data_IF_824399033546
#
_entry.id   IF_824399033546
#
_cell.length_a   1.000
_cell.length_b   1.000
_cell.length_c   1.000
_cell.angle_alpha   90.00
_cell.angle_beta   90.00
_cell.angle_gamma   90.00
#
_symmetry.space_group_name_H-M   'P 1'
#
loop_
_entity.id
_entity.type
_entity.pdbx_description
1 polymer ?
#
# COMPACT_ATOMS: atom_id res chain seq x y z
N UNK A 1 -0.46 8.16 -0.51
CA UNK A 1 -0.05 6.63 -0.03
C UNK A 1 -1.52 5.67 -0.17
N UNK A 2 -2.44 6.26 0.63
CA UNK A 2 -3.63 5.51 0.83
C UNK A 2 -4.19 5.10 -0.86
N UNK A 3 -4.06 6.04 -1.37
CA UNK A 3 -4.88 5.97 -3.10
C UNK A 3 -4.49 5.52 -3.81
N UNK A 4 -2.70 5.55 -3.75
CA UNK A 4 -2.43 4.37 -4.77
C UNK A 4 -2.76 3.27 -4.25
N UNK A 5 -2.46 2.91 -3.19
CA UNK A 5 -2.96 1.25 -2.43
C UNK A 5 -4.62 0.94 -3.35
N UNK A 6 -5.03 2.16 -2.93
CA UNK A 6 -6.82 1.97 -2.95
C UNK A 6 -6.97 1.51 -4.33
N UNK A 7 -6.37 2.26 -5.19
CA UNK A 7 -5.95 2.13 -6.96
C UNK A 7 -5.21 0.61 -7.44
N UNK A 8 -4.66 0.05 -6.50
CA UNK A 8 -3.84 -0.93 -7.01
C UNK A 8 -2.77 -0.69 -8.02
N UNK A 9 -1.98 0.52 -8.23
CA UNK A 9 -1.52 1.22 -9.15
C UNK A 9 -0.28 0.18 -9.17
N UNK A 10 0.30 0.03 -10.30
CA UNK A 10 1.56 -1.16 -10.85
C UNK A 10 2.06 -0.52 -12.04
N UNK A 11 3.45 -0.11 -11.70
CA UNK A 11 4.14 0.24 -12.79
C UNK A 11 4.20 -0.69 -14.07
N UNK A 12 4.90 -0.30 -15.05
CA UNK A 12 5.15 -1.31 -15.91
C UNK A 12 6.43 -2.05 -15.66
N UNK A 13 6.55 -3.53 -16.10
CA UNK A 13 7.65 -4.50 -15.48
C UNK A 13 8.25 -4.73 -16.57
N UNK A 14 9.72 -3.64 -16.37
CA UNK A 14 11.07 -3.36 -17.49
C UNK A 14 11.96 -4.99 -17.36
N UNK A 15 12.68 -4.94 -18.06
CA UNK A 15 13.86 -5.71 -17.77
C UNK A 15 14.64 -5.57 -15.89
N UNK A 16 15.21 -4.02 -16.05
CA UNK A 16 15.40 -3.82 -14.85
C UNK A 16 14.73 -4.07 -13.23
N UNK A 17 12.73 -3.97 -13.50
CA UNK A 17 12.09 -4.51 -12.71
C UNK A 17 12.33 -6.10 -12.40
N UNK A 18 12.83 -7.09 -13.29
CA UNK A 18 12.91 -8.26 -13.53
C UNK A 18 14.52 -8.43 -12.57
N UNK A 19 15.32 -8.01 -13.13
CA UNK A 19 16.37 -8.01 -12.62
C UNK A 19 16.78 -7.62 -10.87
N UNK A 20 16.00 -6.68 -10.67
CA UNK A 20 15.68 -6.40 -9.09
C UNK A 20 14.95 -6.85 -8.43
N UNK A 21 13.99 -8.07 -9.18
CA UNK A 21 13.54 -9.23 -7.92
C UNK A 21 14.36 -10.50 -7.76
N UNK A 22 15.60 -10.47 -9.00
CA UNK A 22 15.83 -11.34 -8.79
C UNK A 22 17.52 -10.97 -7.59
N UNK A 23 17.73 -9.69 -7.32
CA UNK A 23 18.93 -9.13 -6.51
C UNK A 23 18.21 -9.18 -5.26
N UNK A 24 16.85 -8.52 -4.74
CA UNK A 24 16.61 -8.16 -3.80
C UNK A 24 15.78 -9.41 -2.73
N UNK A 25 15.55 -10.42 -3.36
CA UNK A 25 15.31 -11.60 -2.69
C UNK A 25 15.99 -13.00 -2.03
N UNK A 26 15.84 -13.52 -1.34
CA UNK A 26 17.35 -14.91 -1.23
C UNK A 26 16.37 -15.97 -1.63
N UNK A 27 15.10 -15.63 -2.33
CA UNK A 27 14.24 -17.04 -2.84
C UNK A 27 13.49 -16.27 -3.77
N UNK A 28 12.91 -17.84 -4.65
CA UNK A 28 12.72 -17.01 -6.12
C UNK A 28 11.37 -16.45 -5.95
N UNK A 29 11.11 -15.03 -6.96
CA UNK A 29 10.63 -13.88 -6.48
C UNK A 29 8.50 -14.88 -6.66
N UNK A 30 8.80 -15.72 -7.81
CA UNK A 30 7.34 -16.32 -7.71
C UNK A 30 7.40 -17.44 -6.85
N UNK A 31 8.01 -17.56 -5.62
CA UNK A 31 8.08 -18.51 -4.44
C UNK A 31 7.68 -17.69 -3.33
N UNK A 32 7.58 -16.45 -3.03
CA UNK A 32 7.71 -15.51 -1.98
C UNK A 32 6.27 -15.67 -1.82
N UNK A 33 5.64 -15.79 -0.71
CA UNK A 33 4.66 -15.63 0.00
C UNK A 33 4.10 -14.47 0.88
N UNK A 34 3.66 -13.43 -0.22
CA UNK A 34 3.32 -12.46 0.02
C UNK A 34 2.16 -11.91 1.10
N UNK A 35 1.47 -13.06 1.74
CA UNK A 35 0.38 -12.98 2.68
C UNK A 35 1.10 -13.14 4.11
N UNK A 36 1.96 -14.20 4.31
CA UNK A 36 2.84 -13.76 5.28
C UNK A 36 3.86 -13.21 5.23
N UNK A 37 4.77 -12.42 4.55
CA UNK A 37 6.10 -11.29 4.41
C UNK A 37 5.18 -10.23 5.01
N UNK A 38 3.77 -9.67 5.03
CA UNK A 38 3.09 -8.73 5.41
C UNK A 38 3.47 -8.28 7.09
N UNK A 39 3.70 -9.27 7.65
CA UNK A 39 4.33 -9.29 9.13
C UNK A 39 5.32 -9.04 9.50
N UNK A 40 5.98 -9.67 8.58
CA UNK A 40 7.91 -9.93 8.48
C UNK A 40 8.53 -8.48 8.43
N UNK A 41 8.86 -8.52 9.47
CA UNK A 41 9.83 -7.00 9.93
C UNK A 41 11.40 -7.61 10.10
N UNK A 42 12.43 -7.15 9.81
CA UNK A 42 13.40 -7.37 10.46
C UNK A 42 13.73 -6.98 11.96
N UNK A 43 14.19 -7.98 13.12
CA UNK A 43 13.97 -7.51 14.43
C UNK A 43 14.79 -6.31 15.25
N UNK A 44 16.36 -6.07 14.06
CA UNK A 44 17.26 -4.93 14.14
C UNK A 44 16.66 -3.62 13.84
N UNK A 45 15.42 -3.66 12.67
CA UNK A 45 15.12 -2.46 12.15
C UNK A 45 13.42 -2.33 12.75
N UNK A 46 12.71 -3.08 13.39
CA UNK A 46 11.43 -3.28 14.90
C UNK A 46 11.89 -2.52 16.08
N UNK A 47 11.69 -1.06 15.49
CA UNK A 47 12.00 -0.23 17.09
C UNK A 47 10.46 -0.50 17.74
N UNK A 48 9.66 -0.35 16.71
CA UNK A 48 8.07 -0.38 17.91
C UNK A 48 7.59 -1.56 17.16
N UNK A 49 6.96 -2.47 18.24
CA UNK A 49 6.63 -3.84 17.56
C UNK A 49 5.33 -3.83 17.30
N UNK A 50 4.39 -4.26 16.52
CA UNK A 50 2.60 -4.20 16.40
C UNK A 50 2.14 -5.25 18.09
N UNK A 51 0.92 -4.55 18.54
CA UNK A 51 0.17 -4.72 18.93
C UNK A 51 -0.26 -6.26 18.97
N UNK A 52 -0.90 -7.49 20.05
CA UNK A 52 -1.51 -8.51 19.34
C UNK A 52 -3.21 -7.97 18.79
N UNK A 53 -3.56 -7.06 19.14
CA UNK A 53 -4.89 -6.79 18.98
C UNK A 53 -4.69 -5.87 17.41
N UNK A 54 -3.72 -4.99 17.29
CA UNK A 54 -3.12 -4.46 15.83
C UNK A 54 -3.25 -5.44 14.81
N UNK A 55 -2.11 -6.40 15.00
CA UNK A 55 -2.29 -7.73 14.65
C UNK A 55 -3.54 -8.43 14.06
N UNK A 56 -4.02 -8.52 15.02
CA UNK A 56 -5.71 -9.26 14.69
C UNK A 56 -6.66 -8.53 14.08
N UNK A 57 -6.68 -6.67 13.98
CA UNK A 57 -7.29 -5.93 13.03
C UNK A 57 -6.55 -6.36 11.88
N UNK A 58 -5.29 -5.99 11.15
CA UNK A 58 -4.98 -6.17 10.35
C UNK A 58 -5.05 -7.46 9.67
N UNK A 59 -5.05 -8.35 10.19
CA UNK A 59 -5.45 -10.04 9.40
C UNK A 59 -6.97 -9.77 9.09
N UNK A 60 -7.42 -8.97 9.75
CA UNK A 60 -9.45 -9.60 9.65
C UNK A 60 -9.38 -8.09 8.47
N UNK A 61 -8.81 -7.08 8.12
CA UNK A 61 -8.92 -6.14 7.24
C UNK A 61 -8.52 -6.82 6.15
N UNK A 62 -7.56 -7.33 5.91
CA UNK A 62 -6.82 -7.58 4.99
C UNK A 62 -7.55 -9.02 4.39
N UNK A 63 -7.89 -10.18 5.16
CA UNK A 63 -8.41 -11.35 4.75
C UNK A 63 -10.06 -11.25 4.20
N UNK A 64 -10.90 -10.85 4.87
CA UNK A 64 -12.29 -10.72 4.73
C UNK A 64 -12.12 -9.19 3.65
N UNK A 65 -12.18 -7.98 4.57
CA UNK A 65 -12.23 -6.34 3.96
C UNK A 65 -12.00 -6.25 2.70
N UNK A 66 -10.80 -6.33 2.26
CA UNK A 66 -9.96 -5.94 0.91
C UNK A 66 -10.41 -7.03 0.04
N UNK A 67 -10.85 -7.78 0.08
CA UNK A 67 -11.68 -9.10 -0.57
C UNK A 67 -12.92 -8.14 -1.41
N UNK A 68 -13.07 -8.03 0.02
CA UNK A 68 -14.94 -7.56 -0.09
C UNK A 68 -15.61 -7.03 -1.02
N UNK A 69 -14.23 -5.59 -0.63
CA UNK A 69 -14.51 -4.21 -1.33
C UNK A 69 -13.67 -4.13 -3.11
N UNK A 70 -13.75 -5.58 -3.41
CA UNK A 70 -13.22 -5.96 -4.48
C UNK A 70 -14.33 -6.38 -5.43
N UNK A 71 -15.30 -6.89 -4.70
CA UNK A 71 -16.50 -7.18 -5.79
C UNK A 71 -17.68 -6.44 -5.29
N UNK A 72 -18.57 -6.38 -6.77
CA UNK A 72 -19.71 -5.29 -6.57
C UNK A 72 -20.97 -5.97 -5.24
N UNK A 73 -21.38 -5.51 -4.83
CA UNK A 73 -21.68 -3.82 -5.02
C UNK A 73 -20.19 -2.86 -4.30
N UNK A 74 -19.80 -3.47 -3.51
CA UNK A 74 -18.98 -2.84 -2.33
C UNK A 74 -18.06 -2.13 -3.12
N UNK A 75 -17.34 -2.45 -3.82
CA UNK A 75 -16.24 -1.80 -4.82
C UNK A 75 -16.87 -0.18 -5.15
N UNK A 76 -17.91 0.19 -5.12
CA UNK A 76 -18.26 1.41 -5.20
C UNK A 76 -18.16 2.18 -4.25
N UNK A 77 -17.99 1.62 -3.06
CA UNK A 77 -17.41 2.52 -1.72
C UNK A 77 -15.97 2.66 -1.99
N UNK A 78 -15.28 1.77 -2.50
CA UNK A 78 -13.81 1.87 -3.02
C UNK A 78 -13.67 3.18 -3.86
N UNK A 79 -14.58 3.10 -4.89
CA UNK A 79 -14.44 4.26 -6.23
C UNK A 79 -14.41 5.65 -5.16
N UNK A 80 -16.03 5.76 -4.35
CA UNK A 80 -16.23 6.70 -3.57
C UNK A 80 -15.15 7.46 -2.86
N UNK A 81 -14.21 6.77 -2.18
CA UNK A 81 -13.27 6.76 -1.38
C UNK A 81 -12.02 7.70 -2.07
N UNK A 82 -11.91 6.64 -3.21
CA UNK A 82 -10.80 7.39 -3.87
C UNK A 82 -10.80 8.34 -4.61
N UNK A 83 -12.01 8.46 -4.76
CA UNK A 83 -12.39 10.23 -5.71
C UNK A 83 -12.40 11.32 -4.10
N UNK A 84 -12.54 10.89 -2.84
CA UNK A 84 -12.69 11.59 -2.08
C UNK A 84 -10.79 11.94 -1.81
N UNK A 85 -10.01 10.72 -1.31
CA UNK A 85 -9.13 11.09 -1.80
C UNK A 85 -8.29 12.06 -2.33
N UNK A 86 -8.31 11.71 -3.60
CA UNK A 86 -8.08 12.95 -4.67
C UNK A 86 -8.18 14.20 -4.00
N UNK A 87 -9.96 14.63 -4.26
CA UNK A 87 -9.75 15.61 -3.91
C UNK A 87 -9.08 16.33 -2.70
N UNK A 88 -8.55 15.39 -1.51
CA UNK A 88 -7.84 16.26 -0.44
C UNK A 88 -6.49 16.30 -0.82
N UNK A 89 -5.84 15.45 -1.68
CA UNK A 89 -4.31 15.62 -2.09
C UNK A 89 -4.59 16.69 -3.09
N UNK A 90 -5.27 17.07 -3.84
CA UNK A 90 -5.35 18.57 -4.63
C UNK A 90 -5.38 19.76 -3.89
N UNK A 91 -6.33 19.41 -2.56
CA UNK A 91 -6.53 20.13 -1.95
C UNK A 91 -5.53 20.98 -1.27
N UNK A 92 -4.41 19.85 -0.32
CA UNK A 92 -3.43 20.41 0.22
C UNK A 92 -2.41 20.72 -1.04
N UNK A 93 -2.67 20.55 -2.38
CA UNK A 93 -1.71 20.80 -3.30
C UNK A 93 -2.15 22.09 -3.76
N UNK A 94 -3.11 22.33 -3.55
CA UNK A 94 -3.50 24.38 -3.66
C UNK A 94 -3.19 25.03 -2.36
N UNK A 95 -3.43 24.49 -1.23
CA UNK A 95 -2.97 25.64 -0.05
C UNK A 95 -1.49 25.63 -0.23
N UNK A 96 -0.26 24.41 -0.42
CA UNK A 96 0.73 24.64 -0.32
C UNK A 96 1.31 24.93 -1.65
N UNK A 97 0.76 25.57 -2.81
CA UNK A 97 1.14 26.27 -3.65
C UNK A 97 2.13 24.56 -4.83
N UNK A 98 1.67 23.71 -4.63
CA UNK A 98 2.13 22.76 -4.58
C UNK A 98 3.57 21.98 -4.19
N UNK A 99 4.40 22.69 -3.18
CA UNK A 99 5.46 22.41 -2.30
C UNK A 99 5.08 21.03 -1.89
N UNK A 100 3.47 21.03 -1.22
CA UNK A 100 3.42 19.75 0.12
C UNK A 100 4.30 20.21 1.19
N UNK A 101 3.42 18.91 2.27
CA UNK A 101 3.92 19.57 3.68
C UNK A 101 5.56 18.73 4.04
N UNK A 102 5.91 17.46 3.49
CA UNK A 102 6.96 17.10 3.33
C UNK A 102 7.30 16.48 1.95
N UNK A 103 8.64 16.05 1.39
CA UNK A 103 9.48 15.11 0.65
C UNK A 103 8.20 14.45 -0.01
N UNK A 104 7.88 13.58 1.05
CA UNK A 104 7.26 12.36 1.10
C UNK A 104 5.54 12.31 0.85
N UNK A 105 4.72 13.19 1.25
CA UNK A 105 3.61 13.96 0.34
C UNK A 105 3.72 14.57 -0.89
N UNK A 106 5.06 15.41 -1.46
CA UNK A 106 4.58 15.28 -2.60
C UNK A 106 5.21 14.68 -4.01
N UNK A 107 5.78 13.25 -2.91
CA UNK A 107 6.35 12.18 -4.20
C UNK A 107 5.24 11.42 -4.55
N UNK A 108 4.18 11.07 -3.68
CA UNK A 108 3.33 9.71 -3.34
C UNK A 108 1.81 10.19 -3.36
#
# INVERSE_FOLDING_TARGET
>A
MAYLYGKKFVGPITPTILEIREELYNIPYSEIDWKKARDCCAKEDLRYPCSWIQDIVWTYLNKYVDPMFNVWPFNKLREISLRNLMKHIYYEDENTKYIGLCPINKVI
#
